data_IF_327956481159
#
_entry.id   IF_327956481159
#
_cell.length_a   1.000
_cell.length_b   1.000
_cell.length_c   1.000
_cell.angle_alpha   90.00
_cell.angle_beta   90.00
_cell.angle_gamma   90.00
#
_symmetry.space_group_name_H-M   'P 1'
#
loop_
_entity.id
_entity.type
_entity.pdbx_description
1 polymer ?
#
# COMPACT_ATOMS: atom_id res chain seq x y z
N UNK A 1 -49.88 -53.13 -19.51
CA UNK A 1 -49.35 -54.01 -19.02
C UNK A 1 -48.36 -53.68 -17.62
N UNK A 2 -49.43 -53.72 -16.48
CA UNK A 2 -49.73 -54.87 -15.42
C UNK A 2 -47.86 -55.11 -15.23
N UNK A 3 -47.81 -54.90 -13.74
CA UNK A 3 -48.97 -55.20 -12.73
C UNK A 3 -48.17 -54.70 -11.20
N UNK A 4 -47.65 -54.05 -10.67
CA UNK A 4 -48.58 -54.30 -9.18
C UNK A 4 -48.42 -56.09 -8.19
N UNK A 5 -47.83 -55.49 -7.17
CA UNK A 5 -47.91 -56.03 -6.15
C UNK A 5 -47.55 -56.32 -5.45
N UNK A 6 -47.41 -55.31 -3.84
CA UNK A 6 -47.86 -56.13 -2.35
C UNK A 6 -46.31 -56.98 -1.78
N UNK A 7 -46.63 -57.04 -0.80
CA UNK A 7 -46.97 -56.14 0.50
C UNK A 7 -46.20 -57.02 1.96
N UNK A 8 -46.84 -56.38 2.87
CA UNK A 8 -46.99 -57.00 4.25
C UNK A 8 -45.54 -57.11 5.60
N UNK A 9 -45.09 -56.41 6.53
CA UNK A 9 -46.09 -56.10 7.63
C UNK A 9 -45.69 -57.15 8.81
N UNK A 10 -45.69 -56.44 9.91
CA UNK A 10 -45.81 -56.93 11.22
C UNK A 10 -44.43 -57.54 11.78
N UNK A 11 -43.97 -57.28 13.17
CA UNK A 11 -44.09 -56.26 14.24
C UNK A 11 -43.18 -56.20 15.78
N UNK A 12 -43.39 -55.35 15.85
CA UNK A 12 -43.13 -55.59 18.04
C UNK A 12 -41.77 -56.10 18.29
N UNK A 13 -41.32 -55.15 19.38
CA UNK A 13 -40.72 -55.87 21.06
C UNK A 13 -40.23 -54.07 21.51
N UNK A 14 -40.66 -53.39 22.32
CA UNK A 14 -41.16 -53.42 23.40
C UNK A 14 -40.29 -53.79 24.56
N UNK A 15 -39.45 -53.62 25.62
CA UNK A 15 -38.90 -53.22 26.36
C UNK A 15 -37.87 -52.31 27.06
N UNK A 16 -38.41 -50.79 27.84
CA UNK A 16 -38.25 -50.34 29.06
C UNK A 16 -36.94 -50.57 30.04
N UNK A 17 -36.92 -49.69 30.32
CA UNK A 17 -36.39 -49.15 31.65
C UNK A 17 -35.28 -48.69 32.10
N UNK A 18 -34.42 -47.97 32.95
CA UNK A 18 -34.98 -46.14 33.91
C UNK A 18 -34.05 -45.76 34.04
N UNK A 19 -34.42 -44.41 34.22
CA UNK A 19 -34.40 -43.23 35.37
C UNK A 19 -33.45 -43.61 36.20
N UNK A 20 -32.85 -41.88 36.42
CA UNK A 20 -32.03 -41.20 37.25
C UNK A 20 -32.38 -39.67 36.88
N UNK A 21 -32.86 -39.06 36.81
CA UNK A 21 -33.71 -38.07 38.10
C UNK A 21 -32.57 -37.41 38.45
N UNK A 22 -32.42 -35.88 38.38
CA UNK A 22 -32.31 -34.66 38.95
C UNK A 22 -31.88 -33.08 38.12
N UNK A 23 -33.14 -32.32 38.28
CA UNK A 23 -33.65 -31.33 38.73
C UNK A 23 -32.26 -30.23 39.20
N UNK A 24 -33.12 -29.06 38.40
CA UNK A 24 -33.53 -28.26 38.53
C UNK A 24 -32.91 -26.79 38.00
N UNK A 25 -33.07 -25.63 38.03
CA UNK A 25 -34.11 -24.82 37.81
C UNK A 25 -34.43 -23.93 36.47
N UNK A 26 -35.58 -23.74 35.81
CA UNK A 26 -35.79 -22.25 35.07
C UNK A 26 -35.33 -20.91 35.37
N UNK A 27 -35.03 -20.15 34.33
CA UNK A 27 -35.45 -18.53 34.25
C UNK A 27 -35.78 -18.20 32.71
N UNK A 28 -36.98 -17.61 32.63
CA UNK A 28 -37.26 -17.28 31.91
C UNK A 28 -36.84 -15.97 31.77
N UNK A 29 -36.44 -15.27 30.30
CA UNK A 29 -36.34 -13.61 30.36
C UNK A 29 -36.23 -13.27 28.91
N UNK A 30 -37.35 -12.71 28.60
CA UNK A 30 -37.68 -11.72 27.47
C UNK A 30 -36.37 -12.08 26.33
N UNK A 31 -37.28 -11.71 25.10
CA UNK A 31 -36.33 -11.56 23.86
C UNK A 31 -36.13 -9.71 24.04
N UNK A 32 -34.98 -9.61 23.37
CA UNK A 32 -34.80 -8.20 22.91
C UNK A 32 -34.10 -7.80 21.89
N UNK A 33 -34.73 -7.57 20.38
CA UNK A 33 -33.97 -6.96 19.59
C UNK A 33 -33.04 -6.35 19.60
N UNK A 34 -31.54 -7.17 19.43
CA UNK A 34 -30.30 -6.08 19.83
C UNK A 34 -29.41 -6.06 18.42
N UNK A 35 -29.15 -4.91 17.67
CA UNK A 35 -28.55 -4.42 16.44
C UNK A 35 -27.04 -5.46 16.92
N UNK A 36 -26.94 -6.46 15.71
CA UNK A 36 -25.06 -6.32 15.55
C UNK A 36 -24.09 -5.47 15.33
N UNK A 37 -23.89 -5.18 16.89
CA UNK A 37 -22.57 -4.72 16.83
C UNK A 37 -21.60 -6.01 16.66
N UNK A 38 -20.85 -5.56 15.79
CA UNK A 38 -19.61 -6.50 15.29
C UNK A 38 -18.64 -5.71 16.19
N UNK A 39 -18.39 -6.54 17.82
CA UNK A 39 -17.37 -6.57 18.71
C UNK A 39 -15.92 -7.34 17.86
N UNK A 40 -15.06 -6.01 17.35
CA UNK A 40 -13.51 -6.37 17.23
C UNK A 40 -12.76 -6.92 18.11
N UNK A 41 -13.10 -8.20 18.27
CA UNK A 41 -12.18 -9.08 18.98
C UNK A 41 -10.80 -8.67 19.19
N UNK A 42 -9.96 -8.62 19.54
CA UNK A 42 -8.79 -8.01 20.30
C UNK A 42 -8.23 -9.54 20.09
N UNK A 43 -7.56 -10.18 18.85
CA UNK A 43 -6.69 -11.56 19.09
C UNK A 43 -5.60 -10.87 19.22
N UNK A 44 -4.69 -11.49 20.63
CA UNK A 44 -3.26 -10.79 20.74
C UNK A 44 -2.35 -11.90 19.03
N UNK A 45 -1.90 -9.85 18.72
CA UNK A 45 -1.23 -10.87 17.46
C UNK A 45 -0.05 -12.11 18.20
N UNK A 46 -0.41 -13.65 17.28
CA UNK A 46 0.18 -14.30 17.83
C UNK A 46 1.89 -13.68 17.41
N UNK A 47 3.08 -14.19 18.35
CA UNK A 47 4.17 -13.98 18.69
C UNK A 47 4.57 -14.93 18.02
N UNK A 48 5.21 -14.86 16.49
CA UNK A 48 5.86 -16.09 15.79
C UNK A 48 7.60 -15.68 16.23
N UNK A 49 7.68 -16.87 17.51
CA UNK A 49 9.27 -17.21 17.38
C UNK A 49 10.19 -17.54 16.25
N UNK A 50 10.77 -17.56 15.46
CA UNK A 50 11.83 -17.74 14.59
C UNK A 50 12.33 -19.19 15.13
N UNK A 51 12.37 -20.09 14.72
CA UNK A 51 12.96 -21.18 14.55
C UNK A 51 13.52 -21.43 13.38
N UNK A 52 14.49 -21.57 13.18
CA UNK A 52 15.36 -22.12 11.85
C UNK A 52 16.27 -21.60 10.81
N UNK A 53 16.69 -22.05 10.07
CA UNK A 53 17.48 -21.69 9.03
C UNK A 53 15.79 -20.94 7.86
N UNK A 54 16.08 -20.06 7.24
CA UNK A 54 14.95 -19.32 5.99
C UNK A 54 14.87 -20.77 5.22
N UNK A 55 13.60 -20.77 4.48
CA UNK A 55 13.71 -21.82 3.78
C UNK A 55 12.28 -22.20 3.00
N UNK A 56 12.47 -22.53 1.80
CA UNK A 56 10.64 -22.84 0.93
C UNK A 56 10.96 -21.61 -0.01
N UNK A 57 9.43 -21.18 -0.19
CA UNK A 57 9.62 -20.76 -1.37
C UNK A 57 8.26 -18.54 -0.30
N UNK A 58 9.22 -18.13 -0.99
CA UNK A 58 9.01 -16.43 -0.40
C UNK A 58 8.27 -15.94 -2.00
N UNK A 59 6.71 -15.34 -1.48
CA UNK A 59 6.04 -14.62 -2.29
C UNK A 59 5.82 -13.18 -2.04
N UNK A 60 6.28 -12.50 -2.44
CA UNK A 60 6.05 -10.74 -2.46
C UNK A 60 5.16 -10.07 -3.20
N UNK A 61 3.93 -9.68 -3.57
CA UNK A 61 3.54 -8.79 -3.83
C UNK A 61 4.10 -7.05 -3.42
N UNK A 62 4.23 -7.11 -5.19
CA UNK A 62 4.98 -5.21 -4.89
C UNK A 62 4.15 -4.55 -6.14
N UNK A 63 5.18 -3.11 -6.00
CA UNK A 63 4.68 -2.39 -6.96
C UNK A 63 5.86 -2.79 -8.59
N UNK A 64 4.82 -2.46 -9.67
CA UNK A 64 6.10 -1.86 -10.91
C UNK A 64 6.62 -1.43 -10.90
N UNK A 65 7.79 -2.08 -11.32
CA UNK A 65 9.21 -1.23 -11.69
C UNK A 65 10.21 -0.67 -10.20
N UNK A 66 10.31 -1.64 -8.93
CA UNK A 66 10.19 -0.94 -7.53
C UNK A 66 11.56 -1.98 -6.93
N UNK A 67 11.74 -2.52 -7.58
CA UNK A 67 12.86 -3.48 -7.81
C UNK A 67 14.11 -3.78 -8.54
N UNK A 68 15.44 -3.40 -8.30
CA UNK A 68 16.82 -4.27 -9.65
C UNK A 68 16.67 -5.47 -9.86
N UNK A 69 17.17 -5.93 -10.90
CA UNK A 69 17.05 -7.12 -11.26
C UNK A 69 18.30 -8.38 -10.42
N UNK A 70 18.97 -7.48 -9.84
CA UNK A 70 19.97 -8.39 -9.35
C UNK A 70 19.42 -8.97 -7.59
N UNK A 71 18.92 -8.07 -7.55
CA UNK A 71 18.61 -8.44 -5.90
C UNK A 71 18.08 -9.60 -5.19
N UNK A 72 16.64 -10.18 -6.21
CA UNK A 72 16.33 -11.33 -5.81
C UNK A 72 17.26 -12.62 -6.36
N UNK A 73 17.77 -12.34 -7.59
CA UNK A 73 19.14 -13.93 -7.39
C UNK A 73 19.78 -14.10 -6.62
N UNK A 74 20.61 -12.53 -5.90
CA UNK A 74 21.52 -12.44 -4.46
C UNK A 74 20.69 -13.57 -3.30
N UNK A 75 19.59 -12.98 -2.89
CA UNK A 75 19.26 -13.00 -1.85
C UNK A 75 18.44 -15.09 -1.87
N UNK A 76 18.25 -15.31 -3.04
CA UNK A 76 18.42 -16.75 -3.43
C UNK A 76 19.32 -17.58 -3.62
N UNK A 77 20.35 -17.26 -3.97
CA UNK A 77 21.75 -17.90 -3.99
C UNK A 77 22.36 -17.93 -2.11
N UNK A 78 21.78 -16.54 -1.54
CA UNK A 78 22.85 -15.98 0.17
C UNK A 78 22.06 -17.17 1.12
N UNK A 79 20.30 -17.34 0.52
CA UNK A 79 19.63 -18.18 1.24
C UNK A 79 18.80 -19.53 1.30
N UNK A 80 19.32 -20.09 -0.04
CA UNK A 80 18.58 -20.82 -0.53
C UNK A 80 17.17 -20.68 -0.87
N UNK A 81 16.63 -19.83 -0.41
CA UNK A 81 15.12 -19.43 -0.64
C UNK A 81 14.54 -19.31 -2.03
N UNK A 82 13.55 -19.99 -2.41
CA UNK A 82 13.06 -19.51 -4.02
C UNK A 82 12.15 -18.59 -3.45
N UNK A 83 12.42 -17.43 -4.48
CA UNK A 83 11.41 -15.91 -4.19
C UNK A 83 10.59 -16.03 -5.90
N UNK A 84 9.35 -15.74 -5.54
CA UNK A 84 8.01 -15.25 -6.44
C UNK A 84 7.71 -13.82 -5.97
N UNK A 85 8.76 -12.74 -6.98
CA UNK A 85 8.30 -11.41 -7.12
C UNK A 85 7.26 -11.12 -7.87
N UNK A 86 5.99 -10.43 -7.37
CA UNK A 86 4.73 -10.32 -8.21
C UNK A 86 4.67 -8.40 -7.97
N UNK A 87 4.81 -8.15 -9.36
CA UNK A 87 4.67 -6.83 -9.60
C UNK A 87 2.68 -6.33 -9.78
N UNK A 88 1.83 -7.09 -8.70
CA UNK A 88 0.70 -6.99 -8.24
C UNK A 88 -0.52 -5.94 -7.71
N UNK A 89 0.28 -5.30 -7.59
CA UNK A 89 -0.05 -3.63 -6.42
C UNK A 89 -0.13 -2.56 -7.56
N UNK A 90 -1.46 -1.76 -7.69
CA UNK A 90 -1.60 -0.56 -8.56
C UNK A 90 -2.37 0.40 -7.87
N UNK A 91 -2.98 -0.12 -6.94
CA UNK A 91 -3.27 0.27 -5.97
C UNK A 91 -3.71 -0.08 -4.27
N UNK A 92 -3.56 0.76 -3.77
CA UNK A 92 -3.24 0.77 -1.93
C UNK A 92 -4.80 -0.16 -1.95
N UNK A 93 -6.01 0.61 -1.95
CA UNK A 93 -7.32 0.07 -2.04
C UNK A 93 -7.63 -1.09 -2.97
N UNK A 94 -7.19 -0.76 -4.13
CA UNK A 94 -7.82 -2.04 -4.57
C UNK A 94 -6.72 -3.59 -4.05
N UNK A 95 -6.09 -3.20 -3.65
CA UNK A 95 -5.27 -4.14 -3.34
C UNK A 95 -5.84 -4.53 -2.06
N UNK A 96 -5.92 -3.68 -1.08
CA UNK A 96 -6.70 -4.29 -0.15
C UNK A 96 -7.93 -4.90 -0.11
N UNK A 97 -8.87 -4.20 -0.89
CA UNK A 97 -10.47 -4.47 -0.77
C UNK A 97 -10.31 -6.15 -1.41
N UNK A 98 -8.98 -6.71 -2.27
CA UNK A 98 -8.71 -7.89 -2.93
C UNK A 98 -8.44 -9.05 -2.27
N UNK A 99 -7.56 -8.27 -1.22
CA UNK A 99 -6.84 -9.11 0.10
C UNK A 99 -8.04 -9.50 1.15
N UNK A 100 -8.67 -8.15 1.77
CA UNK A 100 -9.54 -8.15 3.26
C UNK A 100 -10.50 -9.71 3.19
N UNK A 101 -11.51 -9.94 2.17
CA UNK A 101 -11.61 -11.43 2.90
C UNK A 101 -11.05 -12.87 3.04
N UNK A 102 -9.82 -12.47 2.46
CA UNK A 102 -9.08 -13.65 2.76
C UNK A 102 -8.39 -13.76 4.14
N UNK A 103 -7.96 -12.51 4.06
CA UNK A 103 -7.52 -11.72 5.39
C UNK A 103 -8.34 -11.79 6.65
N UNK A 104 -9.41 -11.64 7.09
CA UNK A 104 -10.57 -11.94 7.74
C UNK A 104 -10.63 -12.97 7.85
N UNK A 105 -10.20 -14.11 6.78
CA UNK A 105 -10.30 -15.55 7.61
C UNK A 105 -8.75 -16.15 8.16
N UNK A 106 -7.72 -14.90 8.52
CA UNK A 106 -6.38 -15.85 8.98
C UNK A 106 -5.79 -16.38 7.13
N UNK A 107 -5.78 -15.59 6.19
CA UNK A 107 -5.51 -15.99 4.98
C UNK A 107 -4.52 -15.31 4.17
N UNK A 108 -3.84 -15.44 4.08
CA UNK A 108 -2.44 -14.35 3.43
C UNK A 108 -2.80 -14.54 1.60
N UNK A 109 -3.61 -15.56 0.88
CA UNK A 109 -3.43 -15.99 -0.31
C UNK A 109 -2.43 -16.51 -1.33
N UNK A 110 -1.63 -17.60 -0.30
CA UNK A 110 0.02 -17.47 -0.27
C UNK A 110 0.97 -16.47 -0.06
N UNK A 111 0.76 -15.01 -0.05
CA UNK A 111 1.80 -14.40 0.02
C UNK A 111 2.57 -14.48 1.18
N UNK A 112 3.79 -13.85 1.37
CA UNK A 112 4.54 -13.64 2.37
C UNK A 112 4.81 -12.78 2.93
N UNK A 113 4.96 -11.46 1.98
CA UNK A 113 4.93 -9.77 2.30
C UNK A 113 4.54 -9.29 1.23
N UNK A 114 3.48 -8.09 1.71
CA UNK A 114 3.25 -6.96 1.17
C UNK A 114 3.82 -5.77 0.66
N UNK A 115 3.98 -4.66 0.33
CA UNK A 115 4.43 -3.23 0.15
C UNK A 115 3.66 -2.76 -0.01
N UNK A 116 3.02 -1.40 1.10
CA UNK A 116 2.06 -0.90 1.29
C UNK A 116 2.35 0.53 1.91
N UNK A 117 1.89 1.50 1.73
CA UNK A 117 1.63 2.73 1.99
C UNK A 117 1.28 2.76 3.78
N UNK A 118 1.88 3.53 4.14
CA UNK A 118 1.71 3.81 6.17
C UNK A 118 0.42 3.76 5.83
N UNK A 119 -0.08 4.66 5.65
CA UNK A 119 -1.95 4.83 6.42
C UNK A 119 -2.86 3.59 6.18
N UNK A 120 -1.95 2.76 4.93
CA UNK A 120 -2.63 1.40 4.62
C UNK A 120 -2.23 -0.04 5.81
N UNK A 121 -1.02 0.23 5.83
CA UNK A 121 -0.19 -0.58 6.91
C UNK A 121 -0.93 -0.34 8.77
N UNK A 122 -1.27 1.27 9.17
CA UNK A 122 -2.03 1.35 10.20
C UNK A 122 -3.35 0.85 10.15
N UNK A 123 -4.23 0.78 8.80
CA UNK A 123 -5.12 0.50 9.08
C UNK A 123 -5.00 -1.29 9.33
N UNK A 124 -4.07 -2.27 8.24
CA UNK A 124 -4.17 -3.78 8.60
C UNK A 124 -3.69 -4.06 9.66
N UNK A 125 -2.83 -2.95 10.49
CA UNK A 125 -2.96 -2.97 12.33
C UNK A 125 -3.90 -2.95 12.98
N UNK A 126 -4.54 -1.99 12.55
CA UNK A 126 -5.75 -1.75 13.63
C UNK A 126 -7.11 -3.06 12.95
N UNK A 127 -7.26 -3.48 11.85
CA UNK A 127 -7.66 -4.49 11.85
C UNK A 127 -6.85 -6.11 12.76
N UNK A 128 -5.79 -6.33 12.71
CA UNK A 128 -4.96 -7.66 12.94
C UNK A 128 -4.74 -8.75 11.69
N UNK A 129 -4.31 -7.75 10.88
CA UNK A 129 -4.07 -8.46 9.76
C UNK A 129 -2.82 -8.63 8.90
N UNK A 130 -2.16 -8.38 10.15
CA UNK A 130 -0.58 -8.43 10.41
C UNK A 130 0.17 -9.25 11.20
N UNK A 131 1.52 -9.78 11.17
CA UNK A 131 1.75 -10.81 12.18
C UNK A 131 3.02 -9.36 12.36
N UNK A 132 3.28 -9.52 13.84
CA UNK A 132 4.72 -9.04 14.30
C UNK A 132 5.80 -9.71 13.96
N UNK A 133 7.00 -9.00 13.72
CA UNK A 133 8.15 -8.82 13.23
C UNK A 133 9.22 -9.71 14.30
N UNK A 134 9.56 -10.23 14.43
CA UNK A 134 10.89 -10.58 15.74
C UNK A 134 12.18 -10.03 15.35
N UNK A 135 12.44 -9.31 16.22
CA UNK A 135 13.34 -8.12 15.80
C UNK A 135 15.00 -9.11 15.89
N UNK A 136 15.08 -10.16 15.98
CA UNK A 136 16.30 -11.20 16.10
C UNK A 136 15.77 -11.41 14.79
N UNK A 137 15.14 -11.21 13.84
CA UNK A 137 15.44 -12.17 12.69
C UNK A 137 15.56 -11.12 11.55
N UNK A 138 15.50 -9.54 12.07
CA UNK A 138 15.78 -8.22 11.13
C UNK A 138 16.41 -7.41 11.39
N UNK A 139 17.87 -7.91 12.53
CA UNK A 139 19.12 -7.20 12.89
C UNK A 139 19.20 -5.98 11.93
N UNK A 140 19.48 -6.13 10.70
CA UNK A 140 19.90 -4.79 10.08
C UNK A 140 18.79 -4.10 9.60
N UNK A 141 17.56 -4.55 9.56
CA UNK A 141 16.64 -3.60 10.10
C UNK A 141 16.49 -2.50 11.12
N UNK A 142 16.72 -3.12 12.29
CA UNK A 142 16.94 -2.59 13.29
C UNK A 142 18.02 -1.36 13.62
N UNK A 143 19.23 -1.56 12.80
CA UNK A 143 20.83 -0.99 13.01
C UNK A 143 20.64 0.13 12.01
N UNK A 144 20.21 -0.44 10.78
CA UNK A 144 20.35 0.10 9.25
C UNK A 144 18.91 1.46 9.13
N UNK A 145 18.19 1.65 9.86
CA UNK A 145 16.85 1.88 9.52
C UNK A 145 16.71 3.58 9.38
N UNK A 146 16.88 4.47 8.57
CA UNK A 146 17.00 5.70 8.78
C UNK A 146 16.62 6.45 9.84
N UNK A 147 16.97 7.47 11.04
CA UNK A 147 16.29 7.93 12.12
C UNK A 147 14.51 8.29 11.71
N UNK A 148 14.69 9.56 10.61
CA UNK A 148 13.54 9.98 10.80
C UNK A 148 11.96 8.95 10.15
N UNK A 149 12.86 7.78 10.61
CA UNK A 149 11.40 6.78 10.48
C UNK A 149 11.41 5.48 10.90
N UNK A 150 11.81 5.75 12.29
CA UNK A 150 12.13 4.68 12.90
C UNK A 150 10.96 4.46 14.24
N UNK A 151 10.46 5.68 13.91
CA UNK A 151 9.29 5.60 15.27
C UNK A 151 7.64 6.36 14.47
N UNK A 152 7.05 5.75 13.87
CA UNK A 152 5.98 6.72 13.44
C UNK A 152 4.58 6.32 13.97
N UNK A 153 3.87 7.30 14.27
CA UNK A 153 2.36 7.18 14.85
C UNK A 153 1.85 5.60 14.94
N UNK A 154 1.49 5.23 13.62
CA UNK A 154 0.96 4.01 13.67
C UNK A 154 2.13 2.76 13.97
N UNK A 155 2.89 2.67 14.12
CA UNK A 155 3.59 1.63 14.76
C UNK A 155 5.14 2.02 14.69
N UNK A 156 5.37 2.82 16.39
CA UNK A 156 6.19 3.45 16.89
C UNK A 156 7.45 2.80 17.25
N UNK A 157 7.33 1.45 17.53
CA UNK A 157 8.10 0.39 17.94
C UNK A 157 8.90 -0.37 16.70
N UNK A 158 8.28 -0.46 15.24
CA UNK A 158 8.12 -1.10 13.96
C UNK A 158 8.32 -2.17 14.61
N UNK A 159 7.08 -2.78 14.93
CA UNK A 159 6.63 -4.01 15.66
C UNK A 159 6.12 -5.00 14.40
N UNK A 160 5.66 -4.22 13.55
CA UNK A 160 4.84 -4.68 12.27
C UNK A 160 5.57 -4.26 10.87
N UNK A 161 6.04 -3.42 10.65
CA UNK A 161 6.61 -2.93 9.54
C UNK A 161 7.75 -2.49 9.32
N UNK A 162 8.70 -2.81 7.95
CA UNK A 162 9.87 -2.00 7.68
C UNK A 162 9.56 -1.51 6.44
N UNK A 163 10.31 -0.23 6.42
CA UNK A 163 10.04 0.46 5.67
C UNK A 163 10.96 0.02 4.03
N UNK A 164 10.36 -0.16 2.91
CA UNK A 164 10.66 -0.32 1.72
C UNK A 164 11.22 0.96 1.16
N UNK A 165 10.57 1.90 0.62
CA UNK A 165 11.26 2.96 -0.01
C UNK A 165 9.94 4.13 0.76
N UNK A 166 10.68 5.30 0.34
CA UNK A 166 9.87 6.60 0.25
C UNK A 166 10.17 7.35 -0.62
N UNK A 167 8.90 8.41 -1.10
CA UNK A 167 9.12 9.30 -2.11
C UNK A 167 7.88 10.24 -2.05
N UNK A 168 7.71 11.36 -3.09
CA UNK A 168 6.93 12.71 -3.45
C UNK A 168 6.16 12.11 -4.39
N UNK A 169 5.01 12.63 -4.11
CA UNK A 169 3.70 12.99 -5.27
C UNK A 169 3.99 14.41 -5.76
N UNK A 170 4.03 14.47 -6.91
CA UNK A 170 4.01 15.58 -7.32
C UNK A 170 3.46 15.79 -9.28
N UNK A 171 4.13 16.35 -9.86
CA UNK A 171 3.80 16.77 -11.27
C UNK A 171 4.86 16.22 -12.34
N UNK A 172 4.45 15.08 -12.92
CA UNK A 172 5.45 15.02 -14.25
C UNK A 172 5.41 15.53 -15.87
N UNK A 173 5.99 16.27 -16.10
CA UNK A 173 5.83 17.10 -17.48
C UNK A 173 6.58 16.51 -18.37
N UNK A 174 5.61 16.60 -19.33
CA UNK A 174 6.96 16.71 -20.98
C UNK A 174 7.08 18.39 -21.04
N UNK A 175 8.33 18.54 -21.08
CA UNK A 175 9.07 20.33 -20.62
C UNK A 175 8.64 20.94 -22.27
N UNK A 176 8.53 20.16 -23.00
CA UNK A 176 8.25 20.72 -24.61
C UNK A 176 6.94 20.88 -24.84
N UNK A 177 6.32 19.95 -24.41
CA UNK A 177 4.30 20.13 -24.70
C UNK A 177 4.20 21.25 -23.80
N UNK A 178 4.59 20.78 -22.77
CA UNK A 178 3.60 21.02 -21.35
C UNK A 178 4.81 22.25 -20.41
N UNK A 179 5.44 23.44 -21.03
CA UNK A 179 5.96 24.36 -20.15
C UNK A 179 5.67 24.79 -19.42
N UNK A 180 4.49 25.30 -19.23
CA UNK A 180 3.85 26.35 -18.07
C UNK A 180 3.31 25.40 -17.04
N UNK A 181 3.54 24.19 -17.05
CA UNK A 181 2.85 23.79 -16.08
C UNK A 181 3.69 23.04 -14.58
N UNK A 182 3.35 23.88 -13.93
CA UNK A 182 3.99 24.39 -12.67
C UNK A 182 3.47 24.38 -11.18
N UNK A 183 1.98 23.70 -11.02
CA UNK A 183 1.34 23.94 -10.22
C UNK A 183 -0.18 22.68 -10.06
N UNK A 184 -1.12 22.30 -9.50
CA UNK A 184 -1.62 21.62 -9.88
C UNK A 184 -2.77 21.96 -10.19
N UNK A 185 -2.91 23.08 -9.81
CA UNK A 185 -4.18 24.17 -10.79
C UNK A 185 -3.88 23.87 -12.36
N UNK A 186 -2.84 24.32 -12.68
CA UNK A 186 -2.37 24.10 -14.09
C UNK A 186 -2.89 22.95 -15.00
N UNK A 187 -2.92 21.70 -13.97
CA UNK A 187 -3.78 20.85 -14.44
C UNK A 187 -5.10 21.06 -15.17
N UNK A 188 -6.03 21.70 -14.55
CA UNK A 188 -7.08 22.01 -14.74
C UNK A 188 -7.51 23.10 -16.08
N UNK A 189 -6.03 23.62 -16.42
CA UNK A 189 -5.71 24.42 -18.01
C UNK A 189 -6.58 23.99 -18.73
N UNK A 190 -7.84 24.72 -19.71
CA UNK A 190 -8.41 23.75 -20.92
C UNK A 190 -7.51 23.84 -21.97
N UNK A 191 -6.58 24.00 -22.01
CA UNK A 191 -5.28 24.13 -23.03
C UNK A 191 -4.59 22.25 -22.88
N UNK A 192 -5.03 21.71 -22.12
CA UNK A 192 -4.74 20.52 -21.62
C UNK A 192 -5.60 19.24 -21.66
N UNK A 193 -6.89 20.02 -22.03
CA UNK A 193 -7.90 19.19 -21.96
C UNK A 193 -7.91 17.58 -22.55
N UNK A 194 -7.95 16.47 -22.04
CA UNK A 194 -7.55 15.39 -22.66
C UNK A 194 -6.25 15.01 -22.30
N UNK A 195 -4.96 15.49 -22.34
CA UNK A 195 -3.85 15.15 -22.05
C UNK A 195 -3.33 15.19 -20.75
N UNK A 196 -4.25 15.26 -19.53
CA UNK A 196 -3.54 15.00 -18.27
C UNK A 196 -4.11 13.56 -17.23
N UNK A 197 -3.22 12.72 -16.73
CA UNK A 197 -3.70 11.69 -16.02
C UNK A 197 -3.40 12.40 -14.66
N UNK A 198 -4.45 11.78 -13.81
CA UNK A 198 -4.01 12.03 -12.14
C UNK A 198 -4.54 10.51 -11.58
N UNK A 199 -3.25 10.33 -10.57
CA UNK A 199 -3.48 9.29 -10.00
C UNK A 199 -4.75 8.60 -9.31
N UNK A 200 -4.84 7.34 -9.54
CA UNK A 200 -6.19 6.61 -8.65
C UNK A 200 -5.91 6.62 -7.05
N UNK A 201 -5.07 7.03 -6.61
CA UNK A 201 -4.74 7.11 -5.29
C UNK A 201 -5.31 8.53 -4.56
N UNK A 202 -6.42 8.07 -3.45
CA UNK A 202 -7.37 8.98 -2.91
C UNK A 202 -6.43 10.00 -2.56
N UNK A 203 -5.21 9.38 -1.28
CA UNK A 203 -4.89 9.82 -0.50
C UNK A 203 -3.60 10.72 -1.04
N UNK A 204 -3.41 11.03 -1.98
CA UNK A 204 -2.15 11.48 -3.29
C UNK A 204 -2.88 12.43 -3.57
N UNK A 205 -4.00 12.22 -4.64
CA UNK A 205 -4.70 13.09 -5.88
C UNK A 205 -5.35 14.38 -5.59
N UNK A 206 -6.44 13.41 -4.47
CA UNK A 206 -7.50 14.82 -3.50
C UNK A 206 -6.70 15.91 -2.79
N UNK A 207 -5.54 15.51 -1.62
CA UNK A 207 -4.58 16.26 -0.96
C UNK A 207 -4.05 17.15 -1.59
N UNK A 208 -3.76 16.84 -2.86
CA UNK A 208 -2.97 17.35 -4.02
C UNK A 208 -3.69 18.85 -4.74
N UNK A 209 -4.94 18.46 -5.22
CA UNK A 209 -6.47 19.05 -5.58
C UNK A 209 -6.79 20.02 -4.37
N UNK A 210 -6.64 19.88 -2.98
CA UNK A 210 -7.00 20.70 -1.98
C UNK A 210 -5.91 21.82 -1.69
N UNK A 211 -4.41 21.77 -2.25
CA UNK A 211 -3.17 22.72 -1.65
C UNK A 211 -4.07 23.35 -3.26
N UNK A 212 -3.96 23.17 -4.46
CA UNK A 212 -4.29 23.89 -5.47
C UNK A 212 -5.31 25.05 -5.04
N UNK A 213 -6.43 24.86 -4.03
CA UNK A 213 -7.50 25.52 -3.63
C UNK A 213 -6.99 26.46 -2.64
N UNK A 214 -5.94 26.24 -2.30
CA UNK A 214 -5.41 26.62 -0.98
C UNK A 214 -5.22 26.11 0.78
N UNK A 215 -5.72 25.13 0.43
CA UNK A 215 -6.14 24.19 1.88
C UNK A 215 -5.06 23.83 2.13
N UNK A 216 -4.45 23.70 3.34
CA UNK A 216 -3.91 22.49 4.28
C UNK A 216 -4.03 21.13 4.27
N UNK A 217 -3.61 20.40 3.54
CA UNK A 217 -4.06 18.54 4.01
C UNK A 217 -4.24 18.28 4.96
N UNK A 218 -3.05 18.78 5.89
CA UNK A 218 -3.15 18.11 7.42
C UNK A 218 -3.89 18.69 8.29
N UNK A 219 -4.88 19.80 7.71
CA UNK A 219 -6.04 19.99 8.95
C UNK A 219 -7.30 20.43 7.67
N UNK A 220 -7.36 19.65 7.01
CA UNK A 220 -8.69 19.69 6.12
C UNK A 220 -9.97 18.79 6.98
N UNK A 221 -11.14 18.82 6.48
CA UNK A 221 -12.38 19.12 7.47
C UNK A 221 -12.97 17.52 6.12
N UNK A 222 -13.77 16.90 6.54
CA UNK A 222 -14.70 16.06 5.76
C UNK A 222 -14.73 17.08 4.26
N UNK A 223 -15.85 18.30 4.52
CA UNK A 223 -16.10 18.91 3.65
C UNK A 223 -15.09 19.31 2.90
N UNK A 224 -13.80 19.66 3.01
CA UNK A 224 -12.37 20.03 1.81
C UNK A 224 -12.22 18.74 1.31
N UNK A 225 -12.39 17.90 1.55
CA UNK A 225 -12.30 16.46 0.92
C UNK A 225 -13.33 16.61 -0.11
N UNK A 226 -14.02 16.57 0.13
CA UNK A 226 -15.40 16.11 -0.90
C UNK A 226 -15.20 17.87 -1.75
N UNK A 227 -15.10 18.79 -1.62
CA UNK A 227 -14.96 19.62 -2.23
C UNK A 227 -13.68 19.47 -3.42
N UNK A 228 -12.56 18.96 -2.89
CA UNK A 228 -12.16 18.18 -3.77
C UNK A 228 -11.95 17.24 -5.04
N UNK A 229 -12.65 16.49 -4.40
CA UNK A 229 -13.58 15.17 -5.04
C UNK A 229 -14.69 16.01 -5.83
N UNK A 230 -15.19 16.63 -5.95
CA UNK A 230 -16.30 17.10 -6.68
C UNK A 230 -15.31 18.12 -7.92
N UNK A 231 -14.62 18.84 -7.36
CA UNK A 231 -13.82 19.43 -8.32
C UNK A 231 -12.93 18.35 -9.91
N UNK A 232 -12.50 17.40 -9.03
CA UNK A 232 -11.89 15.98 -9.46
C UNK A 232 -12.80 15.42 -10.70
N UNK A 233 -14.38 15.39 -9.90
CA UNK A 233 -15.23 14.95 -10.86
C UNK A 233 -15.72 15.84 -11.98
N UNK A 234 -15.69 17.05 -12.03
CA UNK A 234 -15.67 17.94 -12.74
C UNK A 234 -15.17 17.83 -14.24
N UNK A 235 -13.86 17.60 -13.84
CA UNK A 235 -12.69 17.53 -14.77
C UNK A 235 -12.88 16.20 -15.29
N UNK A 236 -12.96 15.33 -14.56
CA UNK A 236 -13.22 13.83 -15.24
C UNK A 236 -14.46 13.56 -16.28
N UNK A 237 -15.77 14.25 -15.66
CA UNK A 237 -16.78 14.51 -16.24
C UNK A 237 -16.45 15.78 -17.78
N UNK A 238 -15.98 16.24 -18.03
CA UNK A 238 -15.44 17.35 -18.88
C UNK A 238 -14.65 16.68 -19.93
N UNK A 239 -13.85 15.52 -19.67
CA UNK A 239 -13.07 15.31 -20.42
C UNK A 239 -11.32 16.27 -20.05
N UNK A 240 -11.53 16.68 -19.24
CA UNK A 240 -10.03 17.50 -19.25
C UNK A 240 -9.31 16.41 -18.51
N UNK A 241 -9.88 15.83 -17.69
CA UNK A 241 -8.79 14.47 -16.91
C UNK A 241 -8.90 13.81 -18.07
N UNK A 242 -8.02 12.77 -18.56
CA UNK A 242 -7.75 12.21 -19.47
C UNK A 242 -7.98 10.78 -18.94
N UNK A 243 -8.10 9.87 -17.78
CA UNK A 243 -7.71 9.04 -17.18
C UNK A 243 -7.10 8.89 -15.64
N UNK A 244 -7.79 7.88 -14.61
CA UNK A 244 -6.63 7.77 -13.58
C UNK A 244 -6.43 6.59 -13.65
N UNK A 245 -4.94 6.60 -13.47
CA UNK A 245 -3.79 5.39 -13.54
C UNK A 245 -2.93 5.18 -12.27
N UNK A 246 -2.55 4.39 -11.86
CA UNK A 246 -1.55 3.42 -11.21
C UNK A 246 -0.03 3.98 -12.03
N UNK A 247 0.92 2.96 -12.11
CA UNK A 247 2.06 3.54 -13.06
C UNK A 247 1.74 3.35 -14.65
N UNK A 248 0.42 3.49 -14.40
CA UNK A 248 0.24 3.29 -16.43
C UNK A 248 0.73 4.25 -17.14
N UNK A 249 1.00 5.93 -16.04
CA UNK A 249 1.18 6.77 -16.57
C UNK A 249 2.54 6.94 -16.96
N UNK A 250 2.81 6.38 -16.93
CA UNK A 250 4.80 5.79 -17.80
C UNK A 250 4.46 5.83 -19.28
N UNK A 251 3.76 5.14 -19.69
CA UNK A 251 3.64 4.43 -21.10
C UNK A 251 3.20 5.72 -21.90
N UNK A 252 1.37 6.52 -20.95
CA UNK A 252 1.18 7.64 -21.26
C UNK A 252 1.76 8.84 -21.91
N UNK A 253 2.62 9.07 -20.97
CA UNK A 253 3.92 10.34 -21.22
C UNK A 253 5.02 9.79 -22.19
N UNK A 254 5.19 8.62 -22.20
CA UNK A 254 6.14 8.08 -23.25
C UNK A 254 5.82 8.40 -24.38
N UNK A 255 4.69 7.77 -24.89
CA UNK A 255 3.96 7.73 -26.46
C UNK A 255 2.96 8.99 -26.46
N UNK A 256 3.53 10.10 -25.75
CA UNK A 256 2.62 11.14 -26.11
C UNK A 256 1.40 11.63 -25.68
N UNK A 257 0.30 10.83 -25.23
CA UNK A 257 -0.89 10.53 -24.52
C UNK A 257 -1.25 11.55 -23.62
N UNK A 258 -0.47 11.68 -22.41
CA UNK A 258 -0.75 12.63 -21.63
C UNK A 258 0.98 13.37 -21.65
N UNK A 259 0.22 14.46 -21.44
CA UNK A 259 1.78 16.08 -21.39
C UNK A 259 2.01 15.92 -20.27
N UNK A 260 1.20 15.69 -19.16
CA UNK A 260 1.61 16.43 -17.81
C UNK A 260 0.42 15.37 -17.09
N UNK A 261 1.04 14.97 -15.76
CA UNK A 261 0.08 13.88 -14.49
C UNK A 261 0.74 14.28 -13.31
N UNK A 262 -0.10 14.08 -12.51
CA UNK A 262 -0.20 13.79 -11.02
C UNK A 262 0.68 12.58 -10.93
N UNK A 263 2.00 12.18 -10.79
CA UNK A 263 2.92 11.45 -10.73
C UNK A 263 4.02 11.35 -9.26
N UNK A 264 4.60 10.20 -9.62
CA UNK A 264 6.08 9.82 -8.37
C UNK A 264 7.37 10.19 -8.79
N UNK A 265 7.96 10.76 -7.86
CA UNK A 265 9.47 11.48 -8.28
C UNK A 265 10.37 10.23 -8.49
N UNK A 266 10.09 8.64 -8.14
CA UNK A 266 11.45 7.90 -8.76
C UNK A 266 10.97 7.49 -10.16
N UNK A 267 9.57 7.13 -10.34
CA UNK A 267 9.45 7.10 -11.61
C UNK A 267 9.58 8.12 -13.09
N UNK A 268 9.57 9.21 -11.97
CA UNK A 268 10.15 9.83 -13.22
C UNK A 268 11.58 10.46 -13.50
N UNK A 269 12.66 9.79 -12.79
CA UNK A 269 13.47 10.25 -12.72
C UNK A 269 14.07 8.41 -13.87
N UNK A 270 13.54 7.47 -13.47
CA UNK A 270 13.76 6.28 -14.32
C UNK A 270 13.23 6.73 -15.96
N UNK A 271 12.04 7.44 -15.82
CA UNK A 271 11.27 7.66 -17.66
C UNK A 271 12.36 8.84 -17.71
N UNK A 272 13.33 9.84 -17.10
CA UNK A 272 13.95 10.78 -17.90
C UNK A 272 15.13 9.92 -18.53
N UNK A 273 15.59 9.15 -17.86
CA UNK A 273 16.95 8.22 -18.56
C UNK A 273 16.90 8.37 -20.33
N UNK A 274 15.82 7.46 -20.08
CA UNK A 274 14.69 7.65 -22.11
C UNK A 274 14.40 8.33 -22.73
N UNK A 275 13.98 9.25 -22.06
CA UNK A 275 13.06 10.07 -22.17
C UNK A 275 13.33 11.66 -21.75
N UNK A 276 14.34 12.32 -22.03
CA UNK A 276 14.69 13.95 -21.44
C UNK A 276 14.18 15.15 -21.74
N UNK A 277 12.89 14.65 -22.29
CA UNK A 277 12.03 15.68 -22.25
C UNK A 277 11.06 15.47 -21.28
N UNK A 278 10.98 14.49 -20.01
CA UNK A 278 10.01 14.03 -19.04
C UNK A 278 10.73 14.92 -17.64
N UNK A 279 9.85 15.77 -16.93
CA UNK A 279 10.82 15.85 -15.80
C UNK A 279 9.77 16.08 -14.90
N UNK A 280 9.79 15.50 -13.48
CA UNK A 280 9.40 16.18 -12.52
C UNK A 280 9.15 17.11 -11.62
N UNK A 281 8.31 17.93 -11.19
CA UNK A 281 8.51 19.53 -10.97
C UNK A 281 7.51 18.93 -9.43
N UNK A 282 8.02 19.60 -8.54
CA UNK A 282 8.12 20.07 -7.79
C UNK A 282 6.49 21.22 -7.79
N UNK A 283 5.44 20.91 -7.35
CA UNK A 283 3.77 22.12 -7.31
C UNK A 283 4.37 23.31 -6.79
N UNK A 284 3.62 24.40 -7.10
CA UNK A 284 4.04 25.68 -6.40
C UNK A 284 3.74 25.12 -5.16
N UNK A 285 2.65 24.64 -4.94
CA UNK A 285 1.84 24.77 -3.55
C UNK A 285 2.13 23.21 -2.66
N UNK A 286 3.42 22.45 -3.13
CA UNK A 286 4.07 21.73 -2.27
C UNK A 286 3.74 20.48 -3.06
N UNK A 287 4.12 19.53 -2.82
CA UNK A 287 4.03 17.79 -2.83
C UNK A 287 3.11 17.30 -1.24
N UNK A 288 3.09 15.84 -1.96
CA UNK A 288 2.72 14.58 -0.69
C UNK A 288 4.06 14.00 -1.06
N UNK A 289 4.19 13.73 0.37
CA UNK A 289 4.92 12.68 0.88
C UNK A 289 4.68 11.02 1.27
N UNK A 290 5.26 10.54 1.33
CA UNK A 290 4.94 8.96 1.27
C UNK A 290 5.92 8.53 1.60
N UNK A 291 5.25 6.99 2.58
CA UNK A 291 6.43 6.07 2.84
C UNK A 291 5.59 4.48 2.60
N UNK A 292 6.58 3.46 2.12
CA UNK A 292 5.61 2.12 1.86
C UNK A 292 6.50 0.91 2.64
N UNK A 293 5.69 0.64 3.45
CA UNK A 293 6.15 -0.34 4.36
C UNK A 293 6.24 -2.11 3.90
N UNK A 294 7.40 -2.74 3.68
CA UNK A 294 7.00 -4.36 4.12
C UNK A 294 6.80 -4.79 5.28
N UNK A 295 5.33 -5.41 4.83
CA UNK A 295 4.60 -5.87 6.24
C UNK A 295 4.64 -8.00 5.85
N UNK A 296 3.98 -8.51 7.24
CA UNK A 296 4.27 -9.39 7.05
C UNK A 296 2.56 -10.01 7.00
N UNK A 297 1.56 -10.36 6.47
CA UNK A 297 0.16 -10.39 6.56
C UNK A 297 0.43 -12.18 7.43
N UNK A 298 -1.02 -12.03 8.59
CA UNK A 298 -1.64 -13.08 9.04
C UNK A 298 -1.80 -14.32 7.75
N UNK A 299 -1.22 -15.18 8.56
CA UNK A 299 -1.56 -16.62 7.41
C UNK A 299 -0.60 -16.80 6.45
N UNK A 300 0.62 -16.07 6.69
CA UNK A 300 1.92 -16.35 5.67
C UNK A 300 2.22 -17.38 6.12
N UNK A 301 2.52 -17.71 4.65
CA UNK A 301 3.40 -19.50 4.89
C UNK A 301 4.66 -19.88 5.29
N UNK A 302 5.62 -18.18 4.85
CA UNK A 302 7.28 -18.24 5.69
C UNK A 302 7.35 -17.34 6.27
N UNK A 303 6.81 -17.06 7.31
CA UNK A 303 7.67 -15.67 8.09
C UNK A 303 8.86 -15.18 8.21
N UNK A 304 9.56 -16.31 8.74
CA UNK A 304 10.86 -16.47 8.46
C UNK A 304 11.81 -15.79 7.70
N UNK A 305 11.19 -16.31 6.20
CA UNK A 305 11.85 -16.21 5.30
C UNK A 305 11.49 -14.49 4.10
N UNK A 306 10.67 -14.26 4.57
CA UNK A 306 9.92 -13.09 4.70
C UNK A 306 10.46 -12.40 5.61
N UNK A 307 11.20 -12.04 6.84
CA UNK A 307 12.00 -11.46 7.69
C UNK A 307 13.40 -11.40 6.98
N UNK A 308 14.08 -12.56 6.81
CA UNK A 308 15.49 -13.03 6.15
C UNK A 308 15.33 -12.01 5.06
N UNK A 309 14.48 -12.11 4.02
CA UNK A 309 14.69 -11.02 2.94
C UNK A 309 14.61 -9.12 3.40
N UNK A 310 13.50 -8.83 4.46
CA UNK A 310 13.94 -7.68 5.15
C UNK A 310 14.72 -7.42 5.85
N UNK A 311 15.24 -8.55 6.04
CA UNK A 311 16.94 -8.03 6.91
C UNK A 311 17.80 -7.92 5.58
N UNK A 312 17.85 -9.11 4.64
CA UNK A 312 18.97 -8.68 3.54
C UNK A 312 18.90 -7.31 2.54
N UNK A 313 17.16 -6.83 2.31
CA UNK A 313 17.82 -5.81 1.73
C UNK A 313 17.87 -4.27 2.17
N UNK A 314 18.19 -4.36 3.54
CA UNK A 314 18.70 -3.34 4.36
C UNK A 314 20.24 -3.33 4.98
N UNK A 315 20.75 -4.18 4.08
CA UNK A 315 22.57 -4.66 3.79
C UNK A 315 22.88 -3.00 3.14
N UNK A 316 23.27 -2.26 3.38
CA UNK A 316 23.61 -0.79 2.86
C UNK A 316 24.21 -1.04 0.98
N UNK A 317 25.02 -2.11 1.32
CA UNK A 317 25.54 -2.31 -0.33
C UNK A 317 24.00 -3.02 -1.36
N UNK A 318 23.19 -3.74 -0.74
CA UNK A 318 22.21 -4.36 -1.57
C UNK A 318 21.08 -3.40 -1.85
N UNK A 319 20.68 -2.44 -0.75
CA UNK A 319 20.09 -0.76 -0.81
C UNK A 319 20.34 -0.29 -1.62
N UNK A 320 21.74 -0.17 -1.74
CA UNK A 320 22.26 0.80 -2.78
C UNK A 320 22.11 0.53 -3.86
N UNK A 321 21.95 -0.63 -4.53
CA UNK A 321 21.55 -1.46 -5.77
C UNK A 321 20.05 -1.07 -6.25
N UNK A 322 19.53 -1.30 -5.06
CA UNK A 322 17.99 -0.88 -5.06
C UNK A 322 17.81 0.39 -5.56
N UNK A 323 18.35 1.09 -4.94
CA UNK A 323 17.79 2.89 -5.09
C UNK A 323 18.66 3.22 -6.07
N UNK A 324 19.97 2.80 -6.45
CA UNK A 324 20.54 3.23 -8.32
C UNK A 324 19.27 2.87 -8.62
N UNK A 325 18.01 1.81 -8.84
CA UNK A 325 17.66 1.36 -10.05
C UNK A 325 16.21 2.23 -9.61
N UNK A 326 15.83 2.16 -8.40
CA UNK A 326 14.12 2.02 -8.57
C UNK A 326 14.08 3.87 -8.55
N UNK A 327 15.32 4.69 -8.01
CA UNK A 327 15.65 6.26 -7.80
C UNK A 327 14.19 6.90 -6.55
N UNK A 328 14.09 6.21 -5.68
CA UNK A 328 13.27 6.33 -4.48
C UNK A 328 14.00 6.98 -3.76
N UNK A 329 13.17 7.77 -2.51
CA UNK A 329 14.35 7.77 -1.32
C UNK A 329 14.64 6.49 -0.39
N UNK A 330 15.82 6.05 -0.19
CA UNK A 330 16.22 5.07 0.49
C UNK A 330 15.61 4.88 2.13
N UNK A 331 15.24 4.34 2.68
CA UNK A 331 15.19 3.94 4.05
C UNK A 331 16.11 3.32 5.01
N UNK A 332 17.59 3.27 4.25
CA UNK A 332 18.38 2.57 4.72
C UNK A 332 19.71 4.19 4.79
N UNK A 333 20.34 3.98 6.19
CA UNK A 333 21.48 4.91 6.25
C UNK A 333 22.65 4.58 6.00
N UNK A 334 23.98 5.18 4.98
CA UNK A 334 24.94 4.99 4.71
C UNK A 334 24.40 4.16 3.19
N UNK A 335 23.86 4.39 2.37
CA UNK A 335 23.47 3.69 0.89
C UNK A 335 24.08 5.55 0.51
N UNK A 336 24.17 6.67 0.70
CA UNK A 336 24.20 8.28 -0.13
C UNK A 336 25.70 7.55 -0.12
N UNK A 337 26.66 7.33 0.74
CA UNK A 337 28.18 7.42 0.76
C UNK A 337 28.88 6.26 -0.33
N UNK A 338 27.73 5.12 -0.01
CA UNK A 338 28.23 4.44 -1.09
C UNK A 338 27.84 4.79 -2.78
N UNK A 339 26.48 5.21 -2.62
CA UNK A 339 26.48 6.22 -4.02
C UNK A 339 27.17 7.33 -4.69
N UNK A 340 27.95 7.99 -3.93
CA UNK A 340 28.28 9.40 -3.73
C UNK A 340 29.95 8.56 -3.98
N UNK A 341 30.43 7.35 -4.41
CA UNK A 341 31.52 6.42 -4.76
C UNK A 341 31.10 6.02 -6.07
N UNK A 342 29.95 5.39 -6.50
CA UNK A 342 29.41 4.83 -7.59
C UNK A 342 29.09 5.40 -7.95
N UNK A 343 27.80 5.99 -7.61
CA UNK A 343 27.48 7.24 -8.98
C UNK A 343 26.77 8.71 -8.34
N UNK A 344 27.97 9.32 -8.41
CA UNK A 344 27.91 10.73 -7.97
C UNK A 344 26.84 12.06 -7.48
N UNK A 345 25.88 11.86 -9.55
CA UNK A 345 25.13 12.53 -9.97
C UNK A 345 23.78 11.95 -9.07
N UNK A 346 23.73 10.76 -8.75
CA UNK A 346 22.50 10.18 -8.20
C UNK A 346 22.60 10.36 -6.74
N UNK A 347 24.02 10.27 -5.76
CA UNK A 347 23.82 10.83 -4.58
C UNK A 347 23.75 12.39 -4.94
N UNK A 348 23.23 13.08 -5.15
CA UNK A 348 23.50 14.52 -5.46
C UNK A 348 22.12 14.63 -5.96
N UNK A 349 20.88 13.90 -6.34
CA UNK A 349 19.74 14.23 -6.85
C UNK A 349 18.62 14.19 -5.13
N UNK A 350 17.88 15.54 -5.21
CA UNK A 350 17.09 15.74 -4.79
C UNK A 350 16.00 14.66 -4.32
N UNK A 351 15.81 14.47 -5.50
CA UNK A 351 14.28 13.74 -5.69
C UNK A 351 14.81 11.95 -5.36
N UNK A 352 16.09 11.98 -4.90
CA UNK A 352 16.59 10.41 -3.99
C UNK A 352 16.92 10.80 -2.58
N UNK A 353 17.48 12.10 -2.32
CA UNK A 353 18.17 12.22 -1.17
C UNK A 353 18.02 13.85 -1.21
N UNK A 354 16.09 13.64 -0.44
CA UNK A 354 15.64 14.89 -0.74
C UNK A 354 16.53 15.69 1.07
N UNK A 355 16.93 17.24 0.64
CA UNK A 355 17.05 18.12 1.71
C UNK A 355 15.93 18.40 2.98
N UNK A 356 16.00 18.70 3.60
CA UNK A 356 14.66 19.33 4.64
C UNK A 356 13.91 20.85 3.84
N UNK A 357 15.12 21.27 3.21
CA UNK A 357 14.55 22.36 2.40
C UNK A 357 14.39 22.76 1.33
N UNK A 358 14.05 21.31 0.58
CA UNK A 358 13.72 20.83 -1.21
C UNK A 358 12.67 20.68 -0.35
N UNK A 359 11.93 19.73 0.68
CA UNK A 359 10.41 19.05 1.31
C UNK A 359 9.92 20.09 1.54
N UNK A 360 10.37 20.99 2.56
CA UNK A 360 9.72 22.42 2.93
C UNK A 360 8.21 22.27 2.93
N UNK A 361 7.84 22.59 1.99
CA UNK A 361 6.57 22.48 1.24
C UNK A 361 5.82 21.71 1.34
N UNK A 362 6.22 20.03 1.09
CA UNK A 362 5.09 19.36 1.06
C UNK A 362 4.94 18.52 2.37
N UNK A 363 3.77 17.65 2.30
CA UNK A 363 2.99 17.74 3.17
C UNK A 363 2.71 16.41 3.39
N UNK A 364 3.00 15.28 4.42
CA UNK A 364 2.71 13.74 4.62
C UNK A 364 1.28 13.66 4.51
N UNK A 365 0.80 12.15 4.14
CA UNK A 365 -0.24 11.73 3.71
C UNK A 365 -1.40 12.16 5.09
N UNK A 366 -2.22 12.94 4.73
CA UNK A 366 -3.09 13.11 5.84
C UNK A 366 -3.97 12.01 6.61
N UNK A 367 -3.97 11.78 8.05
CA UNK A 367 -5.07 10.77 8.29
C UNK A 367 -6.55 10.97 8.06
N UNK A 368 -7.21 9.89 7.56
CA UNK A 368 -8.19 9.73 7.34
C UNK A 368 -8.96 8.45 7.81
N UNK A 369 -9.68 8.22 8.70
CA UNK A 369 -10.29 7.55 9.89
C UNK A 369 -11.84 7.32 9.80
N UNK A 370 -12.47 6.05 10.15
CA UNK A 370 -13.73 5.68 10.86
C UNK A 370 -14.73 6.33 9.13
N UNK A 371 -15.89 6.55 9.77
CA UNK A 371 -17.06 6.92 8.76
C UNK A 371 -16.29 7.99 7.48
N UNK A 372 -15.78 8.93 8.01
CA UNK A 372 -15.02 9.77 6.98
C UNK A 372 -14.08 9.43 5.84
N UNK A 373 -13.20 8.29 6.59
CA UNK A 373 -12.24 7.29 5.24
C UNK A 373 -13.61 6.84 4.62
N UNK A 374 -14.60 5.88 5.04
CA UNK A 374 -15.77 5.28 4.01
C UNK A 374 -16.24 6.34 3.20
N UNK A 375 -16.45 7.44 3.53
CA UNK A 375 -17.46 8.78 2.42
C UNK A 375 -16.53 8.95 1.61
N UNK A 376 -14.98 9.11 2.07
CA UNK A 376 -14.31 9.93 0.87
C UNK A 376 -13.29 8.90 0.00
N UNK A 377 -13.43 7.38 0.64
CA UNK A 377 -12.79 6.36 -0.12
C UNK A 377 -14.31 6.03 -1.75
N UNK A 378 -15.37 6.06 -0.70
CA UNK A 378 -16.56 5.93 -1.82
C UNK A 378 -16.70 7.10 -2.49
N UNK A 379 -16.48 8.13 -2.29
CA UNK A 379 -16.66 9.33 -3.52
C UNK A 379 -15.64 9.28 -4.22
N UNK A 380 -14.65 9.36 -4.10
CA UNK A 380 -13.28 9.16 -5.30
C UNK A 380 -13.86 7.48 -5.95
N UNK A 381 -13.82 6.59 -5.36
CA UNK A 381 -14.41 5.65 -6.16
C UNK A 381 -15.04 5.60 -7.31
N UNK A 382 -16.41 6.31 -7.07
CA UNK A 382 -17.43 6.98 -7.60
C UNK A 382 -16.42 7.92 -8.98
N UNK A 383 -16.11 8.20 -8.72
CA UNK A 383 -15.03 9.16 -10.01
C UNK A 383 -14.23 8.41 -10.70
N UNK A 384 -13.58 7.40 -10.07
CA UNK A 384 -13.12 6.53 -10.97
C UNK A 384 -13.72 5.48 -11.62
N UNK A 385 -14.93 5.34 -11.16
CA UNK A 385 -15.67 3.99 -12.25
C UNK A 385 -16.82 4.80 -13.01
N UNK A 386 -16.67 6.25 -13.23
CA UNK A 386 -17.23 6.98 -14.16
C UNK A 386 -19.11 7.12 -14.46
#
# INVERSE_FOLDING_TARGET
MSGMHEGGSRRRGVTLLAVVLALVTAALGLAACGSSSVEGGSTEAEQVKLEGKPSGKLVISNWPLYIDKGTVPAFEKATGVSVSYKEDINSNEEFFNKMQPLLAKGESGERSIFVLADYMVAKMIKLGYLMELDKSGVPNVTKNLSKSLQSPPFDPERSFSAPWQSGMTGIIVNKETAPDVHSICDLFNPKYKGKVDFLNEVRETVPLVMKCEGVNPEEATEEDWMNAIEKIKGAAESGQIRRFTGNDYAADLTNGNAVAVIGWSGDAVQLQADNPQLEWRMPTEGCMLWSEDMVIPVGAPNPTAAEAWMNFVYEPEVQANIAEYVNYVTPVEGVKEILEKRNPELAENDLIFPSASFTKNCSPTPPLEGEEEQKVIKAFDAVLNG
#
